data_IF_654082811651
#
_entry.id   IF_654082811651
#
_cell.length_a   1.000
_cell.length_b   1.000
_cell.length_c   1.000
_cell.angle_alpha   90.00
_cell.angle_beta   90.00
_cell.angle_gamma   90.00
#
_symmetry.space_group_name_H-M   'P 1'
#
loop_
_entity.id
_entity.type
_entity.pdbx_description
1 polymer ?
#
# COMPACT_ATOMS: atom_id res chain seq x y z
N UNK A 1 22.36 12.27 -6.42
CA UNK A 1 21.61 13.20 -6.00
C UNK A 1 22.67 13.16 -4.97
N UNK A 2 23.09 14.75 -4.53
CA UNK A 2 24.02 14.92 -3.41
C UNK A 2 22.61 14.91 -1.90
N UNK A 3 22.86 13.37 -1.17
CA UNK A 3 22.00 13.44 -0.10
C UNK A 3 21.62 14.24 0.78
N UNK A 4 22.73 15.30 0.88
CA UNK A 4 22.27 16.38 2.10
C UNK A 4 21.56 17.64 1.13
N UNK A 5 21.53 17.73 0.54
CA UNK A 5 20.36 18.78 -0.45
C UNK A 5 18.75 18.25 0.20
N UNK A 6 17.94 16.42 0.13
CA UNK A 6 17.01 16.38 0.49
C UNK A 6 16.20 16.70 2.13
N UNK A 7 17.66 17.22 3.21
CA UNK A 7 17.29 17.62 4.49
C UNK A 7 17.72 19.22 4.58
N UNK A 8 17.65 19.72 3.25
CA UNK A 8 17.89 21.28 3.44
C UNK A 8 16.72 22.01 3.50
N UNK A 9 16.58 23.04 4.49
CA UNK A 9 15.71 23.59 4.56
C UNK A 9 15.74 25.09 4.09
N UNK A 10 16.85 25.47 3.02
CA UNK A 10 17.34 26.49 2.26
C UNK A 10 16.95 26.52 0.43
N UNK A 11 16.73 26.41 -0.33
CA UNK A 11 17.69 26.55 -1.74
C UNK A 11 15.65 26.05 -2.32
N UNK A 12 15.61 26.14 -3.70
CA UNK A 12 15.02 25.76 -4.75
C UNK A 12 14.89 24.72 -5.55
N UNK A 13 13.91 23.74 -5.96
CA UNK A 13 13.79 22.73 -6.29
C UNK A 13 12.83 22.94 -7.58
N UNK A 14 13.23 22.14 -8.80
CA UNK A 14 12.75 22.09 -9.98
C UNK A 14 11.78 20.37 -10.29
N UNK A 15 10.99 21.23 -11.30
CA UNK A 15 9.52 20.18 -11.27
C UNK A 15 10.06 18.36 -11.43
N UNK A 16 11.37 18.75 -12.20
CA UNK A 16 11.52 17.69 -11.83
C UNK A 16 11.99 16.64 -11.09
N UNK A 17 12.96 17.44 -10.27
CA UNK A 17 13.57 16.83 -9.08
C UNK A 17 12.08 16.51 -7.87
N UNK A 18 10.99 17.54 -7.84
CA UNK A 18 10.42 17.49 -6.75
C UNK A 18 9.66 16.47 -7.27
N UNK A 19 9.48 15.48 -8.64
CA UNK A 19 8.56 14.84 -9.00
C UNK A 19 9.00 13.16 -8.79
N UNK A 20 10.37 13.19 -8.90
CA UNK A 20 11.72 12.12 -8.74
C UNK A 20 11.67 11.46 -7.02
N UNK A 21 11.05 13.16 -6.47
CA UNK A 21 11.57 12.50 -5.05
C UNK A 21 10.05 11.86 -4.40
N UNK A 22 9.12 12.59 -5.01
CA UNK A 22 7.59 12.43 -5.32
C UNK A 22 7.75 10.92 -4.96
N UNK A 23 8.22 10.22 -6.29
CA UNK A 23 7.92 9.03 -6.76
C UNK A 23 8.66 8.52 -6.13
N UNK A 24 9.71 8.74 -5.36
CA UNK A 24 10.68 7.44 -4.72
C UNK A 24 10.11 7.32 -2.96
N UNK A 25 9.64 8.24 -2.62
CA UNK A 25 8.73 8.47 -1.45
C UNK A 25 7.47 7.55 -1.82
N UNK A 26 6.82 7.19 -2.45
CA UNK A 26 5.80 6.51 -2.70
C UNK A 26 5.94 5.01 -2.97
N UNK A 27 7.30 4.97 -3.65
CA UNK A 27 7.64 3.68 -3.84
C UNK A 27 8.90 2.75 -2.74
N UNK A 28 9.37 3.75 -1.80
CA UNK A 28 9.97 3.04 -0.72
C UNK A 28 8.46 3.11 0.00
N UNK A 29 7.49 3.30 0.34
CA UNK A 29 6.18 2.85 1.25
C UNK A 29 5.93 1.86 0.48
N UNK A 30 5.78 1.74 -0.83
CA UNK A 30 5.16 0.33 -1.13
C UNK A 30 6.13 -1.00 -1.26
N UNK A 31 7.33 -0.85 -1.57
CA UNK A 31 8.54 -1.68 -0.88
C UNK A 31 8.32 -2.28 0.62
N UNK A 32 8.08 -1.09 1.43
CA UNK A 32 8.16 -1.26 2.36
C UNK A 32 6.53 -2.30 3.11
N UNK A 33 5.84 -2.09 2.49
CA UNK A 33 4.54 -2.81 2.50
C UNK A 33 4.70 -3.94 2.20
N UNK A 34 5.53 -4.28 0.86
CA UNK A 34 6.00 -5.67 0.65
C UNK A 34 6.45 -6.28 1.37
N UNK A 35 7.55 -5.67 1.98
CA UNK A 35 8.32 -6.59 3.13
C UNK A 35 8.28 -6.77 4.31
N UNK A 36 7.40 -5.92 4.72
CA UNK A 36 6.92 -5.81 6.84
C UNK A 36 5.61 -6.07 6.40
N UNK A 37 4.31 -6.09 5.22
CA UNK A 37 3.18 -6.64 5.44
C UNK A 37 2.08 -5.17 5.94
N UNK A 38 1.04 -5.60 5.92
CA UNK A 38 0.30 -5.30 6.78
C UNK A 38 0.39 -5.37 8.36
N UNK A 39 1.59 -3.97 8.70
CA UNK A 39 2.50 -3.42 9.83
C UNK A 39 2.57 -2.24 10.28
N UNK A 40 2.38 -1.88 11.79
CA UNK A 40 2.46 -0.36 12.41
C UNK A 40 3.73 0.34 12.00
N UNK A 41 4.97 -0.82 11.56
CA UNK A 41 6.37 -0.26 11.08
C UNK A 41 5.76 0.73 9.64
N UNK A 42 4.92 0.69 8.84
CA UNK A 42 4.42 1.20 7.58
C UNK A 42 4.51 2.83 8.29
N UNK A 43 3.35 2.88 9.26
CA UNK A 43 3.64 4.08 9.96
C UNK A 43 4.68 5.19 10.44
N UNK A 44 5.20 4.36 10.71
CA UNK A 44 6.71 4.96 11.25
C UNK A 44 7.22 5.49 10.03
N UNK A 45 7.63 4.30 8.71
CA UNK A 45 8.13 4.76 7.53
C UNK A 45 7.63 6.08 7.10
N UNK A 46 6.09 5.71 7.23
CA UNK A 46 5.53 6.99 6.47
C UNK A 46 5.99 8.74 7.09
N UNK A 47 5.94 8.23 8.90
CA UNK A 47 6.69 9.41 9.58
C UNK A 47 7.91 9.71 9.22
N UNK A 48 8.90 9.19 8.94
CA UNK A 48 10.73 9.30 8.62
C UNK A 48 10.46 9.36 6.96
N UNK A 49 9.47 9.64 6.13
CA UNK A 49 9.68 10.05 4.98
C UNK A 49 8.75 11.09 4.93
N UNK A 50 7.74 11.66 5.70
CA UNK A 50 7.13 12.93 5.55
C UNK A 50 8.06 14.56 5.71
N UNK A 51 9.00 13.92 6.64
CA UNK A 51 10.27 15.46 6.14
C UNK A 51 10.80 15.52 4.54
N UNK A 52 10.94 14.52 4.04
CA UNK A 52 11.57 14.33 2.93
C UNK A 52 10.67 14.99 2.06
N UNK A 53 9.44 14.50 1.59
CA UNK A 53 8.30 14.15 0.84
C UNK A 53 7.74 16.50 1.15
N UNK A 54 7.77 16.58 2.64
CA UNK A 54 7.38 18.37 2.56
C UNK A 54 8.60 19.10 2.56
N UNK A 55 9.97 18.91 2.91
CA UNK A 55 10.68 19.78 2.59
C UNK A 55 10.97 20.48 0.60
N UNK A 56 10.91 19.12 0.20
CA UNK A 56 11.04 18.71 -1.21
C UNK A 56 9.30 19.99 -1.81
N UNK A 57 8.48 19.86 -1.49
CA UNK A 57 7.09 20.00 -1.46
C UNK A 57 7.45 21.69 -1.49
N UNK A 58 8.21 22.43 0.00
CA UNK A 58 7.99 23.41 0.81
C UNK A 58 9.33 24.34 -0.48
N UNK A 59 10.40 23.62 -0.77
CA UNK A 59 11.21 24.01 -1.78
C UNK A 59 10.36 24.41 -3.35
N UNK A 60 9.52 23.95 -3.92
CA UNK A 60 9.37 23.43 -4.93
C UNK A 60 7.83 24.93 -4.83
N UNK A 61 6.97 25.05 -3.89
CA UNK A 61 6.37 26.22 -4.03
C UNK A 61 7.36 27.27 -3.46
N UNK A 62 8.54 27.23 -3.15
CA UNK A 62 9.29 28.74 -3.13
C UNK A 62 9.73 28.66 -4.66
N UNK A 63 9.96 28.47 -5.10
CA UNK A 63 10.58 28.85 -6.75
C UNK A 63 9.15 28.44 -7.65
N UNK A 64 8.07 28.25 -7.40
CA UNK A 64 7.09 28.76 -8.18
C UNK A 64 6.40 30.19 -7.50
N UNK A 65 6.79 30.64 -5.84
CA UNK A 65 6.31 31.50 -5.52
C UNK A 65 4.92 31.70 -5.34
N UNK A 66 4.59 30.55 -4.62
CA UNK A 66 3.56 30.37 -3.79
C UNK A 66 3.23 30.11 -2.40
N UNK A 67 2.48 29.89 -1.88
CA UNK A 67 2.31 30.17 -0.45
C UNK A 67 2.99 29.19 0.33
N UNK A 68 3.55 28.91 1.22
CA UNK A 68 4.30 28.00 1.62
C UNK A 68 3.07 26.60 2.43
N UNK A 69 2.61 26.60 2.52
CA UNK A 69 1.13 26.22 3.29
C UNK A 69 0.78 25.29 2.30
N UNK A 70 1.44 25.27 1.05
CA UNK A 70 0.67 24.34 0.52
C UNK A 70 1.50 22.72 0.16
N UNK A 71 3.00 23.39 0.75
CA UNK A 71 3.64 22.43 0.81
C UNK A 71 2.76 21.22 2.13
N UNK A 72 1.94 21.77 2.55
CA UNK A 72 1.37 20.71 3.54
C UNK A 72 0.42 19.90 2.76
N UNK A 73 0.10 20.43 1.44
CA UNK A 73 -1.37 19.75 0.95
C UNK A 73 -0.78 18.20 0.40
N UNK A 74 0.70 18.33 -0.03
CA UNK A 74 1.59 16.82 -0.36
C UNK A 74 1.61 16.01 0.22
N UNK A 75 1.76 16.43 1.66
CA UNK A 75 1.47 15.32 2.91
C UNK A 75 0.24 14.58 3.20
N UNK A 76 -0.72 15.18 3.30
CA UNK A 76 -2.02 14.80 3.73
C UNK A 76 -2.36 13.45 2.21
N UNK A 77 -2.11 13.04 1.26
CA UNK A 77 -2.43 11.73 0.55
C UNK A 77 -1.25 10.89 1.16
N UNK A 78 0.17 11.68 1.58
CA UNK A 78 1.07 10.54 2.00
C UNK A 78 0.55 9.78 3.51
N UNK A 79 0.06 10.62 4.25
CA UNK A 79 -0.84 10.41 5.70
C UNK A 79 -1.77 8.91 5.17
N UNK A 80 -2.62 9.64 4.40
CA UNK A 80 -4.01 8.70 4.19
C UNK A 80 -3.36 7.38 3.72
N UNK A 81 -2.49 7.72 2.33
CA UNK A 81 -2.05 6.54 1.90
C UNK A 81 -1.00 5.44 2.81
N UNK A 82 -0.39 5.61 4.14
CA UNK A 82 0.39 5.09 5.18
C UNK A 82 -0.51 4.78 6.03
N UNK A 83 -2.22 5.44 6.37
CA UNK A 83 -3.06 4.74 7.26
C UNK A 83 -3.58 3.71 6.61
N UNK A 84 -3.93 3.82 5.26
CA UNK A 84 -4.53 3.35 4.23
C UNK A 84 -3.76 1.24 4.31
N UNK A 85 -2.70 1.83 3.82
CA UNK A 85 -1.73 0.52 3.67
C UNK A 85 -1.70 -0.06 5.19
N UNK A 86 -1.89 0.74 6.55
CA UNK A 86 -1.99 -0.39 7.60
C UNK A 86 -3.63 -1.17 8.00
N UNK A 87 -4.31 -0.09 8.03
CA UNK A 87 -5.64 -0.46 8.65
C UNK A 87 -6.90 -0.81 7.46
N UNK A 88 -6.91 -0.29 6.05
CA UNK A 88 -7.78 -0.62 4.60
C UNK A 88 -7.34 -1.89 4.23
N UNK A 89 -8.40 -2.82 4.10
CA UNK A 89 -8.19 -3.81 3.13
C UNK A 89 -8.77 -3.43 1.84
N UNK A 90 -9.14 -2.71 1.94
CA UNK A 90 -9.29 -2.05 0.32
C UNK A 90 -8.59 -1.35 -0.62
N UNK A 91 -8.33 -2.06 -1.65
CA UNK A 91 -7.08 -2.08 -2.61
C UNK A 91 -7.74 -0.85 -3.22
N UNK A 92 -9.04 -0.22 -3.70
CA UNK A 92 -9.36 0.56 -4.25
C UNK A 92 -9.33 1.86 -3.43
N UNK A 93 -9.05 1.87 -2.40
CA UNK A 93 -9.19 2.86 -1.97
C UNK A 93 -7.87 3.32 -1.57
N UNK A 94 -6.58 2.78 -1.54
CA UNK A 94 -5.42 2.81 -1.55
C UNK A 94 -4.81 3.17 -2.81
N UNK A 95 -5.20 2.60 -4.15
CA UNK A 95 -5.30 3.52 -5.83
C UNK A 95 -5.69 4.26 -5.95
N UNK A 96 -7.02 4.89 -5.46
CA UNK A 96 -7.34 5.72 -5.41
C UNK A 96 -6.54 7.30 -4.87
N UNK A 97 -6.28 7.29 -3.43
CA UNK A 97 -5.29 7.94 -2.54
C UNK A 97 -3.82 7.94 -3.41
N UNK A 98 -3.49 6.76 -4.15
CA UNK A 98 -2.23 7.37 -4.56
C UNK A 98 -2.28 7.65 -6.27
N UNK A 99 -3.05 7.67 -6.95
CA UNK A 99 -4.04 8.13 -7.99
C UNK A 99 -3.82 10.28 -7.57
N UNK A 100 -4.24 10.13 -6.19
CA UNK A 100 -4.88 11.58 -5.86
C UNK A 100 -3.23 12.04 -5.33
N UNK A 101 -2.13 11.32 -4.75
CA UNK A 101 -0.60 11.93 -4.46
C UNK A 101 -0.15 12.25 -5.85
N UNK A 102 -0.41 11.28 -6.44
CA UNK A 102 0.59 11.48 -7.96
C UNK A 102 -0.14 12.60 -8.84
N UNK A 103 -1.18 12.56 -9.38
CA UNK A 103 -1.68 13.79 -9.84
C UNK A 103 -1.56 15.64 -9.26
N UNK A 104 -1.35 15.21 -7.63
CA UNK A 104 -1.17 16.33 -7.14
C UNK A 104 0.39 16.86 -6.87
N UNK A 105 1.15 15.84 -7.22
CA UNK A 105 2.94 15.68 -7.35
C UNK A 105 2.94 16.37 -8.85
N UNK A 106 2.59 15.98 -9.71
CA UNK A 106 2.71 16.10 -11.08
C UNK A 106 1.62 17.89 -11.12
N UNK A 107 0.61 18.25 -10.85
CA UNK A 107 0.35 19.58 -10.61
C UNK A 107 1.73 20.17 -10.51
N UNK A 108 2.21 19.94 -8.97
CA UNK A 108 2.89 20.98 -8.49
C UNK A 108 4.55 20.74 -9.25
N UNK A 109 4.63 19.81 -9.64
CA UNK A 109 5.73 20.32 -10.68
C UNK A 109 5.62 20.78 -11.60
N UNK A 110 4.62 20.77 -12.05
CA UNK A 110 4.46 21.65 -13.80
C UNK A 110 4.20 23.01 -13.63
N UNK A 111 3.71 23.50 -11.62
CA UNK A 111 3.91 24.89 -11.96
C UNK A 111 4.97 25.71 -12.32
N UNK A 112 5.58 27.01 -12.79
CA UNK A 112 6.17 27.89 -13.62
C UNK A 112 7.14 28.11 -12.55
N UNK A 113 8.39 27.98 -12.83
CA UNK A 113 9.51 28.72 -11.88
C UNK A 113 9.29 30.18 -12.13
N UNK A 114 9.19 31.12 -10.95
CA UNK A 114 9.47 32.43 -11.07
C UNK A 114 10.70 33.43 -11.34
N UNK A 115 11.65 32.28 -10.13
CA UNK A 115 12.86 32.90 -10.13
C UNK A 115 13.93 33.16 -11.27
N UNK A 116 14.71 34.26 -11.19
CA UNK A 116 16.20 34.31 -12.62
C UNK A 116 17.04 32.96 -11.70
N UNK A 117 16.56 31.76 -11.90
CA UNK A 117 17.81 30.61 -11.67
C UNK A 117 18.57 30.34 -12.70
N UNK A 118 19.73 31.18 -12.74
CA UNK A 118 20.67 31.02 -14.26
C UNK A 118 20.72 28.86 -14.37
N UNK A 119 20.74 28.43 -13.21
CA UNK A 119 21.15 26.86 -13.53
C UNK A 119 20.82 25.81 -12.50
N UNK A 120 19.82 25.03 -12.66
CA UNK A 120 20.04 24.18 -11.67
C UNK A 120 21.03 22.78 -11.76
N UNK A 121 21.47 22.19 -10.62
CA UNK A 121 22.45 21.38 -10.54
C UNK A 121 21.88 20.08 -10.32
N UNK A 122 21.41 19.39 -10.79
CA UNK A 122 20.89 17.92 -10.67
C UNK A 122 19.12 18.22 -9.87
N UNK A 123 18.76 19.16 -10.22
CA UNK A 123 17.23 19.64 -10.18
C UNK A 123 17.34 20.83 -8.91
N UNK A 124 18.24 21.16 -8.19
CA UNK A 124 18.42 21.91 -6.98
C UNK A 124 18.52 22.70 -7.21
N UNK A 125 18.82 23.64 -6.46
CA UNK A 125 20.12 25.36 -5.78
C UNK A 125 19.42 25.81 -4.35
N UNK A 126 20.33 25.99 -3.93
CA UNK A 126 21.07 26.28 -2.31
C UNK A 126 22.23 25.79 -1.77
N UNK A 127 22.78 26.13 -0.42
CA UNK A 127 23.99 26.09 0.16
C UNK A 127 24.19 24.35 -0.22
N UNK A 128 23.73 23.10 -0.24
CA UNK A 128 24.05 22.25 0.06
C UNK A 128 24.77 21.64 -1.29
N UNK A 129 24.83 22.29 -2.51
CA UNK A 129 25.09 22.49 -3.51
C UNK A 129 26.14 23.69 -3.77
N UNK A 130 27.26 23.49 -2.99
CA UNK A 130 28.44 24.98 -3.55
C UNK A 130 28.80 24.15 -4.94
N UNK A 131 28.87 24.97 -6.16
CA UNK A 131 29.78 24.44 -6.97
C UNK A 131 31.27 24.50 -6.49
N UNK A 132 32.01 23.30 -6.36
CA UNK A 132 33.51 23.73 -6.29
C UNK A 132 33.93 24.70 -7.17
N UNK A 133 34.33 25.59 -6.73
CA UNK A 133 35.03 26.62 -7.37
C UNK A 133 36.43 25.75 -7.94
N UNK A 134 35.98 25.71 -9.15
CA UNK A 134 37.38 25.70 -9.65
C UNK A 134 37.92 27.10 -9.17
N UNK A 135 38.96 27.01 -8.08
CA UNK A 135 40.01 28.00 -7.88
C UNK A 135 40.73 28.02 -9.11
N UNK A 136 40.68 28.28 -9.43
CA UNK A 136 41.47 28.86 -10.65
C UNK A 136 42.82 29.32 -10.06
N UNK A 137 43.34 28.38 -9.38
CA UNK A 137 44.50 28.55 -8.90
C UNK A 137 45.91 29.20 -10.42
N UNK A 138 45.47 30.38 -9.70
CA UNK A 138 46.57 31.33 -11.18
C UNK A 138 47.60 31.09 -10.28
N UNK A 139 48.49 30.16 -10.85
CA UNK A 139 49.86 29.74 -10.51
C UNK A 139 50.60 31.46 -10.67
N UNK A 140 50.57 32.36 -9.29
CA UNK A 140 51.56 33.27 -9.33
C UNK A 140 52.96 32.83 -9.23
N UNK A 141 53.85 32.87 -9.96
CA UNK A 141 55.28 32.43 -10.08
C UNK A 141 56.12 33.79 -9.50
N UNK A 142 56.50 33.20 -8.90
CA UNK A 142 57.62 34.05 -7.75
C UNK A 142 58.49 34.82 -8.43
N UNK A 143 58.40 36.24 -8.72
CA UNK A 143 59.23 36.46 -9.25
C UNK A 143 60.19 36.97 -8.35
N UNK A 144 61.64 36.61 -8.43
CA UNK A 144 62.67 36.76 -7.82
C UNK A 144 63.57 38.01 -8.60
N UNK A 145 63.33 39.54 -8.29
CA UNK A 145 64.00 40.18 -8.86
C UNK A 145 63.38 41.85 -8.92
N UNK A 146 63.85 42.41 -8.00
CA UNK A 146 63.10 44.21 -8.01
C UNK A 146 63.60 44.73 -9.39
N UNK A 147 63.61 45.68 -9.84
CA UNK A 147 63.79 47.04 -9.31
C UNK A 147 62.80 47.60 -10.20
N UNK A 148 61.48 48.99 -9.42
CA UNK A 148 60.78 49.99 -9.49
C UNK A 148 60.76 50.85 -11.04
N UNK A 149 59.47 50.75 -11.46
CA UNK A 149 59.30 52.28 -12.04
C UNK A 149 57.67 52.24 -11.74
N UNK A 150 57.80 53.68 -10.97
CA UNK A 150 56.44 53.85 -10.71
C UNK A 150 56.15 54.90 -11.80
N UNK A 151 54.89 55.03 -12.24
CA UNK A 151 54.21 55.89 -12.99
C UNK A 151 52.81 55.06 -13.43
N UNK A 152 51.72 55.62 -13.56
CA UNK A 152 50.92 56.12 -13.70
C UNK A 152 49.44 54.86 -13.48
N UNK A 153 48.98 55.61 -12.00
CA UNK A 153 47.57 55.51 -11.77
C UNK A 153 46.69 54.81 -12.59
N UNK A 154 45.42 54.14 -12.40
CA UNK A 154 44.35 54.43 -12.47
C UNK A 154 43.44 54.19 -14.13
N UNK A 155 43.45 53.32 -15.11
CA UNK A 155 42.67 52.55 -15.68
C UNK A 155 42.25 51.54 -16.08
N UNK A 156 42.16 50.55 -15.26
CA UNK A 156 41.87 49.11 -15.55
C UNK A 156 39.98 49.14 -15.82
N UNK A 157 40.10 49.84 -16.90
CA UNK A 157 38.62 49.24 -17.45
C UNK A 157 38.22 47.57 -17.03
N UNK A 158 37.40 47.39 -16.13
CA UNK A 158 36.74 46.52 -16.23
C UNK A 158 36.49 46.23 -17.60
N UNK A 159 37.15 44.78 -18.49
CA UNK A 159 36.62 44.21 -19.08
C UNK A 159 36.10 43.22 -18.39
N UNK A 160 34.70 43.10 -18.69
CA UNK A 160 33.75 41.81 -19.10
C UNK A 160 34.09 41.29 -20.08
N UNK A 161 34.95 40.62 -19.66
CA UNK A 161 35.48 39.19 -20.03
C UNK A 161 34.63 37.90 -20.38
N UNK A 162 33.58 38.44 -21.24
CA UNK A 162 32.62 37.13 -22.17
C UNK A 162 33.22 36.25 -21.96
N UNK A 163 33.82 35.25 -21.25
CA UNK A 163 34.53 34.20 -21.46
C UNK A 163 33.05 33.05 -21.89
N UNK A 164 33.15 33.10 -23.44
CA UNK A 164 31.89 32.49 -23.87
C UNK A 164 32.83 30.94 -24.19
N UNK A 165 32.57 30.31 -22.74
CA UNK A 165 32.19 28.83 -22.77
C UNK A 165 31.24 28.02 -22.88
N UNK A 166 30.31 28.50 -24.00
CA UNK A 166 29.46 27.96 -24.44
C UNK A 166 30.00 26.09 -24.60
N UNK A 167 29.07 26.03 -22.96
CA UNK A 167 28.66 24.36 -23.08
C UNK A 167 27.72 23.97 -23.54
N UNK A 168 27.27 24.16 -25.01
CA UNK A 168 25.91 23.28 -25.08
C UNK A 168 26.53 22.16 -24.91
N UNK A 169 25.94 21.95 -23.61
CA UNK A 169 25.13 20.33 -22.82
C UNK A 169 23.82 20.36 -23.97
N UNK A 170 23.77 20.19 -24.96
CA UNK A 170 22.56 19.29 -25.65
C UNK A 170 21.67 18.79 -24.67
N UNK A 171 20.54 19.67 -23.85
CA UNK A 171 19.39 18.95 -23.20
C UNK A 171 18.42 19.36 -24.27
N UNK A 172 18.44 17.83 -25.44
CA UNK A 172 17.52 17.99 -25.89
C UNK A 172 16.15 16.85 -25.23
N UNK A 173 15.75 17.62 -24.71
CA UNK A 173 14.06 17.70 -24.25
C UNK A 173 13.32 18.95 -24.21
N UNK A 174 13.75 19.93 -25.04
CA UNK A 174 12.68 20.70 -25.38
C UNK A 174 11.88 20.56 -26.44
N UNK A 175 11.35 19.58 -26.46
CA UNK A 175 10.41 19.46 -27.44
C UNK A 175 9.59 18.00 -27.70
N UNK A 176 8.91 18.01 -26.48
CA UNK A 176 7.89 16.71 -26.75
C UNK A 176 5.93 16.82 -26.15
N UNK A 177 6.54 18.51 -25.26
CA UNK A 177 5.17 18.67 -24.60
C UNK A 177 4.57 20.29 -24.55
N UNK A 178 5.68 20.76 -25.93
CA UNK A 178 5.28 22.15 -25.98
C UNK A 178 4.25 22.53 -26.93
N UNK A 179 3.75 21.78 -27.76
CA UNK A 179 2.49 21.98 -28.36
C UNK A 179 1.44 21.16 -28.11
N UNK A 180 0.71 21.69 -26.38
CA UNK A 180 -0.80 21.87 -26.56
C UNK A 180 -1.11 22.89 -25.34
N UNK A 181 -1.27 24.06 -26.41
CA UNK A 181 -2.46 25.11 -25.38
C UNK A 181 -2.76 25.19 -23.96
N UNK A 182 -1.53 25.05 -23.31
CA UNK A 182 -1.56 25.23 -21.84
C UNK A 182 -1.82 27.02 -21.54
N UNK A 183 -1.53 27.53 -21.98
CA UNK A 183 -1.33 29.01 -21.94
C UNK A 183 -2.40 29.80 -20.98
N UNK A 184 -3.38 29.30 -21.65
CA UNK A 184 -4.94 30.03 -21.54
C UNK A 184 -5.58 29.48 -20.21
N UNK A 185 -5.08 28.10 -19.72
CA UNK A 185 -5.41 27.54 -18.86
C UNK A 185 -5.04 27.92 -17.37
N UNK A 186 -3.51 28.70 -17.24
CA UNK A 186 -3.23 29.29 -16.10
C UNK A 186 -3.77 30.31 -15.54
N UNK A 187 -4.58 31.25 -16.33
CA UNK A 187 -5.04 32.29 -16.40
C UNK A 187 -6.34 31.73 -16.00
N UNK A 188 -7.02 31.26 -16.61
CA UNK A 188 -8.18 30.75 -16.22
C UNK A 188 -8.67 29.81 -14.89
N UNK A 189 -7.22 29.24 -14.54
CA UNK A 189 -7.61 28.49 -13.03
C UNK A 189 -7.27 29.62 -12.04
N UNK A 190 -6.46 30.82 -12.05
CA UNK A 190 -6.19 31.81 -11.28
C UNK A 190 -7.73 32.81 -10.55
N UNK A 191 -8.42 33.00 -12.16
CA UNK A 191 -9.85 33.69 -12.05
C UNK A 191 -11.11 32.59 -11.67
N UNK A 192 -10.58 31.18 -11.70
CA UNK A 192 -11.76 30.51 -10.88
C UNK A 192 -11.12 29.45 -9.76
N UNK A 193 -10.33 30.37 -9.02
CA UNK A 193 -9.91 29.63 -7.75
C UNK A 193 -11.02 29.00 -6.98
N UNK A 194 -11.82 29.42 -6.78
CA UNK A 194 -13.30 29.00 -6.11
C UNK A 194 -13.78 27.85 -6.94
N UNK A 195 -13.64 27.93 -8.16
CA UNK A 195 -14.34 26.60 -8.61
C UNK A 195 -13.80 25.74 -8.56
N UNK A 196 -12.06 25.85 -8.49
CA UNK A 196 -11.21 24.74 -8.27
C UNK A 196 -11.10 24.45 -6.65
N UNK A 197 -10.73 25.15 -5.88
CA UNK A 197 -11.54 24.88 -4.62
C UNK A 197 -13.06 24.23 -4.24
N UNK A 198 -13.68 24.24 -5.31
CA UNK A 198 -15.19 23.48 -5.42
C UNK A 198 -14.86 22.06 -5.76
N UNK A 199 -14.17 21.98 -6.93
CA UNK A 199 -14.04 20.49 -7.68
C UNK A 199 -13.25 19.35 -6.59
N UNK A 200 -11.88 20.73 -6.11
CA UNK A 200 -11.00 19.57 -5.20
C UNK A 200 -12.24 19.27 -4.09
N UNK A 201 -12.54 20.21 -3.71
CA UNK A 201 -13.52 19.77 -2.05
C UNK A 201 -14.86 19.17 -2.88
N UNK A 202 -15.40 19.12 -3.69
CA UNK A 202 -15.97 18.03 -4.66
C UNK A 202 -16.02 16.75 -5.27
N UNK A 203 -14.81 16.38 -5.29
CA UNK A 203 -13.39 14.88 -5.39
C UNK A 203 -13.69 14.30 -3.97
N UNK A 204 -13.01 15.63 -3.02
CA UNK A 204 -13.13 15.34 -2.03
C UNK A 204 -14.22 14.59 -1.13
N UNK A 205 -15.09 15.27 -1.38
CA UNK A 205 -16.90 15.15 -1.15
C UNK A 205 -17.41 14.08 -1.46
N UNK A 206 -16.66 13.83 -2.74
CA UNK A 206 -17.37 12.12 -3.44
C UNK A 206 -16.20 11.22 -3.02
N UNK A 207 -15.31 11.38 -2.62
CA UNK A 207 -14.27 10.36 -2.37
C UNK A 207 -15.08 9.96 -1.12
N UNK A 208 -15.67 11.14 0.36
CA UNK A 208 -16.05 11.10 1.49
C UNK A 208 -17.41 10.60 1.39
N UNK A 209 -18.60 10.39 0.51
CA UNK A 209 -19.67 9.64 0.56
C UNK A 209 -19.08 8.37 -0.39
N UNK A 210 -18.27 8.11 -0.83
CA UNK A 210 -17.75 6.88 -1.51
C UNK A 210 -17.64 5.81 -0.36
N UNK A 211 -16.55 6.53 0.40
CA UNK A 211 -16.56 5.60 1.81
C UNK A 211 -17.12 6.20 2.69
N UNK A 212 -18.34 6.56 2.59
CA UNK A 212 -19.60 6.77 3.75
C UNK A 212 -20.75 5.96 3.15
N UNK A 213 -20.14 5.82 1.83
CA UNK A 213 -21.35 4.23 1.01
C UNK A 213 -20.65 3.37 1.33
N UNK A 214 -19.65 3.06 1.25
CA UNK A 214 -19.05 1.66 1.72
C UNK A 214 -19.46 1.55 3.16
N UNK A 215 -19.39 2.63 4.28
CA UNK A 215 -19.42 2.44 5.71
C UNK A 215 -20.97 2.37 6.04
N UNK A 216 -21.65 3.26 5.11
CA UNK A 216 -23.08 2.84 5.18
C UNK A 216 -23.45 1.16 4.91
N UNK A 217 -22.81 0.73 3.62
CA UNK A 217 -23.38 -0.56 3.44
C UNK A 217 -22.41 -1.97 4.71
N UNK A 218 -21.94 -1.63 5.29
CA UNK A 218 -20.94 -2.12 6.14
C UNK A 218 -22.22 -2.98 7.23
N UNK A 219 -23.01 -2.03 7.49
CA UNK A 219 -23.68 -2.69 8.58
C UNK A 219 -25.15 -3.60 8.17
N UNK A 220 -24.50 -4.67 7.18
CA UNK A 220 -25.53 -5.94 7.44
C UNK A 220 -24.21 -6.96 7.11
N UNK A 221 -22.71 -7.07 7.86
CA UNK A 221 -22.72 -8.72 7.85
C UNK A 221 -21.99 -8.56 9.61
N UNK A 222 -22.10 -9.47 10.25
CA UNK A 222 -21.69 -9.87 11.76
C UNK A 222 -20.22 -10.02 11.35
N UNK A 223 -19.73 -9.16 11.81
CA UNK A 223 -17.99 -9.21 12.39
C UNK A 223 -17.62 -10.97 12.06
N UNK A 224 -17.11 -11.46 10.95
CA UNK A 224 -16.51 -12.66 10.70
C UNK A 224 -15.27 -12.34 9.77
N UNK A 225 -13.92 -12.61 10.15
CA UNK A 225 -12.58 -12.78 9.18
C UNK A 225 -12.10 -11.60 8.38
N UNK A 226 -11.10 -10.89 8.74
CA UNK A 226 -10.11 -11.53 8.13
C UNK A 226 -9.84 -12.78 6.91
N UNK A 227 -10.41 -11.61 5.72
CA UNK A 227 -10.18 -11.99 4.11
C UNK A 227 -10.13 -11.06 3.09
N UNK A 228 -9.41 -10.48 2.97
CA UNK A 228 -8.95 -10.06 1.71
C UNK A 228 -9.15 -10.65 0.38
N UNK A 229 -10.39 -10.58 -0.22
CA UNK A 229 -11.14 -11.03 -1.04
C UNK A 229 -9.95 -10.44 -2.95
N UNK A 230 -8.51 -10.53 -2.75
CA UNK A 230 -8.45 -10.14 -3.80
C UNK A 230 -8.34 -11.27 -4.94
N UNK A 231 -8.91 -11.54 -6.29
CA UNK A 231 -9.07 -12.15 -7.59
C UNK A 231 -7.83 -12.68 -7.62
N UNK A 232 -6.83 -13.49 -7.27
CA UNK A 232 -5.89 -14.38 -7.46
C UNK A 232 -6.94 -15.50 -7.65
N UNK A 233 -6.57 -16.65 -9.06
CA UNK A 233 -7.01 -17.69 -9.10
C UNK A 233 -6.63 -18.79 -8.13
N UNK A 234 -8.15 -19.43 -7.25
CA UNK A 234 -7.72 -19.81 -5.87
C UNK A 234 -7.19 -21.34 -6.42
N UNK A 235 -5.90 -21.93 -6.60
CA UNK A 235 -5.03 -22.57 -6.04
C UNK A 235 -6.17 -22.76 -4.66
N UNK A 236 -7.45 -23.78 -5.06
CA UNK A 236 -7.89 -24.06 -3.90
C UNK A 236 -7.08 -25.27 -3.56
N UNK A 237 -6.93 -24.96 -1.65
CA UNK A 237 -6.58 -25.60 -1.11
C UNK A 237 -6.47 -27.60 -1.05
N UNK A 238 -5.55 -28.14 -1.80
CA UNK A 238 -5.79 -29.75 -1.89
C UNK A 238 -6.60 -30.47 -1.03
N UNK A 239 -8.05 -29.89 -0.90
CA UNK A 239 -8.94 -30.75 0.10
C UNK A 239 -8.97 -32.14 0.11
N UNK A 240 -8.66 -32.65 0.32
CA UNK A 240 -8.38 -34.40 0.32
C UNK A 240 -9.62 -34.96 0.98
N UNK A 241 -10.58 -35.37 0.50
CA UNK A 241 -12.02 -35.17 0.53
C UNK A 241 -12.04 -36.83 0.71
N UNK A 242 -12.75 -38.08 2.02
CA UNK A 242 -12.82 -38.95 1.46
C UNK A 242 -14.56 -39.35 2.05
N UNK A 243 -15.54 -39.83 1.12
CA UNK A 243 -16.70 -39.81 0.90
C UNK A 243 -17.05 -41.40 2.10
N UNK A 244 -17.76 -41.10 3.38
CA UNK A 244 -18.59 -41.72 4.19
C UNK A 244 -19.81 -42.40 3.29
N UNK A 245 -19.96 -44.06 3.62
CA UNK A 245 -21.46 -44.66 2.91
C UNK A 245 -22.39 -43.73 3.30
N UNK A 246 -22.69 -43.39 4.24
CA UNK A 246 -23.85 -42.11 5.21
C UNK A 246 -24.48 -41.11 4.89
N UNK A 247 -23.96 -40.43 3.77
CA UNK A 247 -24.04 -39.17 3.24
C UNK A 247 -23.16 -38.33 3.52
N UNK A 248 -22.53 -38.02 4.42
CA UNK A 248 -21.49 -37.42 4.90
C UNK A 248 -20.15 -37.60 4.24
N UNK A 249 -19.20 -36.58 4.20
CA UNK A 249 -17.60 -36.63 3.70
C UNK A 249 -17.07 -35.82 5.36
N UNK A 250 -15.61 -36.74 4.85
CA UNK A 250 -14.53 -36.37 5.77
C UNK A 250 -13.47 -35.62 5.11
N UNK A 251 -13.05 -34.04 5.22
CA UNK A 251 -11.98 -33.60 4.52
C UNK A 251 -11.04 -32.87 5.64
N UNK A 252 -10.08 -33.02 4.80
CA UNK A 252 -8.54 -32.47 5.62
C UNK A 252 -8.05 -31.35 4.38
N UNK A 253 -7.94 -30.12 5.76
CA UNK A 253 -7.17 -28.85 4.89
C UNK A 253 -6.66 -28.13 6.13
N UNK A 254 -4.91 -28.28 5.43
CA UNK A 254 -3.95 -28.38 6.59
C UNK A 254 -3.92 -28.92 7.80
N UNK A 255 -4.26 -29.93 7.90
CA UNK A 255 -4.27 -30.51 9.50
C UNK A 255 -5.58 -30.29 10.18
N UNK A 256 -6.57 -29.20 9.44
CA UNK A 256 -8.00 -29.43 10.30
C UNK A 256 -8.97 -30.29 9.74
N UNK A 257 -9.87 -30.66 10.54
CA UNK A 257 -10.62 -31.61 10.12
C UNK A 257 -11.71 -31.23 9.43
N UNK A 258 -12.59 -31.31 8.41
CA UNK A 258 -13.98 -30.92 8.17
C UNK A 258 -14.95 -32.40 8.12
N UNK A 259 -16.37 -31.75 8.79
CA UNK A 259 -16.95 -32.97 8.40
C UNK A 259 -18.65 -32.21 7.68
N UNK A 260 -18.81 -33.18 6.62
CA UNK A 260 -19.65 -31.59 5.23
C UNK A 260 -20.45 -33.33 5.32
N UNK A 261 -21.87 -32.87 5.01
CA UNK A 261 -22.91 -33.14 5.07
C UNK A 261 -24.06 -32.36 4.56
N UNK A 262 -25.22 -33.08 3.84
CA UNK A 262 -26.07 -32.44 3.38
C UNK A 262 -27.08 -32.00 4.29
N UNK A 263 -27.51 -30.19 4.54
CA UNK A 263 -28.03 -29.75 5.35
C UNK A 263 -29.58 -29.73 5.02
N UNK A 264 -30.92 -29.03 5.53
CA UNK A 264 -31.93 -28.54 4.76
C UNK A 264 -31.75 -27.18 4.45
N UNK A 265 -32.14 -26.13 3.12
CA UNK A 265 -32.39 -25.01 2.60
C UNK A 265 -32.22 -24.27 3.60
N UNK A 266 -31.17 -23.63 4.25
CA UNK A 266 -30.90 -22.46 4.49
C UNK A 266 -30.28 -21.23 4.09
N UNK A 267 -30.08 -20.16 4.60
CA UNK A 267 -29.27 -18.98 4.21
C UNK A 267 -27.69 -19.10 4.73
N UNK A 268 -26.91 -19.07 3.72
CA UNK A 268 -25.64 -19.50 3.95
C UNK A 268 -25.00 -18.13 5.41
N UNK A 269 -24.78 -18.92 6.31
CA UNK A 269 -24.54 -18.38 7.58
C UNK A 269 -23.92 -19.73 8.81
N UNK A 270 -23.61 -19.02 9.80
CA UNK A 270 -23.01 -19.62 10.97
C UNK A 270 -24.18 -20.10 11.77
N UNK A 271 -23.97 -21.45 11.98
CA UNK A 271 -24.55 -22.14 12.59
C UNK A 271 -24.56 -22.28 14.40
N UNK A 272 -23.10 -22.59 14.54
CA UNK A 272 -22.77 -22.47 15.68
C UNK A 272 -21.28 -22.12 16.21
N UNK A 273 -20.55 -21.17 16.81
CA UNK A 273 -18.79 -20.83 16.94
C UNK A 273 -18.99 -21.33 18.48
N UNK A 274 -17.82 -22.15 18.63
CA UNK A 274 -17.20 -21.91 19.96
C UNK A 274 -16.43 -20.76 20.51
N UNK A 275 -16.32 -19.77 19.80
CA UNK A 275 -15.06 -18.47 19.72
C UNK A 275 -16.57 -17.97 20.58
N UNK A 276 -17.83 -17.70 20.04
CA UNK A 276 -18.73 -16.85 20.47
C UNK A 276 -19.51 -17.55 21.69
N UNK A 277 -19.43 -18.98 21.50
CA UNK A 277 -20.52 -19.43 22.34
C UNK A 277 -21.77 -19.85 21.94
N UNK A 278 -22.41 -18.91 21.00
CA UNK A 278 -23.29 -18.90 20.50
C UNK A 278 -23.73 -19.44 19.29
N UNK A 279 -25.44 -19.90 18.47
CA UNK A 279 -25.89 -20.56 17.81
C UNK A 279 -26.55 -21.84 18.60
N UNK A 280 -26.73 -22.83 17.70
CA UNK A 280 -27.63 -24.28 18.10
C UNK A 280 -26.76 -24.72 19.03
N UNK A 281 -27.06 -25.46 20.03
CA UNK A 281 -26.55 -26.39 21.34
C UNK A 281 -26.46 -27.60 20.41
N UNK A 282 -27.65 -27.59 19.83
CA UNK A 282 -27.26 -28.96 19.17
C UNK A 282 -25.80 -29.47 18.43
N UNK A 283 -25.03 -28.28 17.72
CA UNK A 283 -23.81 -28.31 16.98
C UNK A 283 -23.03 -28.18 18.01
N UNK A 284 -22.82 -28.10 19.34
CA UNK A 284 -21.90 -27.88 20.06
C UNK A 284 -21.12 -28.78 20.57
N UNK A 285 -21.50 -30.22 20.18
CA UNK A 285 -20.86 -31.54 20.11
C UNK A 285 -20.87 -32.56 19.43
N UNK A 286 -20.00 -32.92 18.84
CA UNK A 286 -19.99 -34.20 18.14
C UNK A 286 -19.83 -35.27 19.23
N UNK A 287 -20.71 -36.17 19.04
CA UNK A 287 -20.98 -37.56 20.21
C UNK A 287 -20.92 -38.57 19.41
N UNK A 288 -20.09 -39.66 19.80
CA UNK A 288 -19.94 -40.96 19.23
C UNK A 288 -20.81 -41.56 20.49
N UNK A 289 -20.77 -43.23 20.16
CA UNK A 289 -21.96 -44.02 20.46
C UNK A 289 -21.21 -44.92 21.89
N UNK A 290 -19.61 -44.89 22.15
CA UNK A 290 -18.81 -45.20 23.41
C UNK A 290 -19.12 -43.97 24.32
N UNK A 291 -19.30 -42.45 24.08
CA UNK A 291 -19.21 -41.53 25.04
C UNK A 291 -18.52 -40.63 24.82
N UNK A 292 -17.41 -40.30 24.20
CA UNK A 292 -16.69 -39.77 23.56
C UNK A 292 -16.98 -38.37 22.71
N UNK A 293 -16.75 -37.35 23.10
CA UNK A 293 -17.21 -36.27 22.31
C UNK A 293 -16.06 -35.34 22.23
N UNK A 294 -16.46 -33.97 21.32
CA UNK A 294 -14.81 -33.34 20.48
C UNK A 294 -16.05 -31.78 20.54
N UNK A 295 -15.55 -30.53 20.33
CA UNK A 295 -16.07 -29.47 20.05
C UNK A 295 -15.56 -28.86 18.89
N UNK A 296 -16.75 -29.03 17.63
CA UNK A 296 -16.51 -28.31 16.86
C UNK A 296 -16.18 -26.87 17.26
N UNK A 297 -15.41 -25.82 16.41
CA UNK A 297 -14.77 -24.87 16.75
C UNK A 297 -15.94 -24.09 15.89
N UNK A 298 -16.53 -24.02 14.72
CA UNK A 298 -17.48 -23.40 14.09
C UNK A 298 -18.28 -24.22 12.87
N UNK A 299 -19.50 -24.08 12.77
CA UNK A 299 -20.22 -25.26 11.89
C UNK A 299 -21.07 -23.87 11.11
N UNK A 300 -21.13 -24.03 9.93
CA UNK A 300 -21.68 -23.08 9.05
C UNK A 300 -22.40 -23.96 7.86
N UNK A 301 -23.54 -23.30 7.36
CA UNK A 301 -24.12 -23.55 6.01
C UNK A 301 -23.11 -22.90 5.33
N UNK A 302 -23.07 -23.68 4.36
CA UNK A 302 -21.99 -23.70 2.46
C UNK A 302 -23.33 -23.33 1.59
N UNK A 303 -22.59 -22.38 0.22
CA UNK A 303 -23.90 -21.73 -0.76
C UNK A 303 -24.41 -22.87 -1.04
N UNK A 304 -23.99 -24.03 -1.23
CA UNK A 304 -24.34 -25.46 -1.94
C UNK A 304 -25.34 -26.46 -1.05
N UNK A 305 -25.47 -25.66 0.00
CA UNK A 305 -27.06 -26.62 0.74
C UNK A 305 -25.93 -27.23 1.74
N UNK A 306 -24.87 -27.72 1.53
CA UNK A 306 -24.29 -28.36 2.53
C UNK A 306 -23.48 -27.23 4.08
N UNK A 307 -23.71 -28.37 5.29
CA UNK A 307 -23.20 -28.15 6.40
C UNK A 307 -21.39 -28.55 6.65
N UNK A 308 -21.08 -27.63 7.05
CA UNK A 308 -19.56 -28.02 7.36
C UNK A 308 -19.33 -27.94 8.90
N UNK A 309 -18.63 -28.64 9.59
CA UNK A 309 -18.25 -28.60 10.85
C UNK A 309 -16.76 -28.85 10.75
N UNK A 310 -16.21 -27.55 11.52
CA UNK A 310 -14.46 -27.63 11.89
C UNK A 310 -14.16 -28.12 12.68
N UNK A 311 -13.56 -28.34 13.16
CA UNK A 311 -12.78 -29.00 14.07
C UNK A 311 -10.65 -28.74 14.69
N UNK A 312 -11.02 -28.67 15.49
CA UNK A 312 -9.44 -28.17 16.23
C UNK A 312 -8.30 -29.03 15.57
N UNK A 313 -7.20 -28.90 14.76
CA UNK A 313 -6.21 -29.65 14.72
C UNK A 313 -5.73 -30.48 15.86
N UNK A 314 -5.83 -29.96 16.91
CA UNK A 314 -5.45 -30.76 18.49
C UNK A 314 -6.46 -32.05 18.49
N UNK A 315 -7.18 -32.07 17.92
CA UNK A 315 -8.43 -33.57 18.06
C UNK A 315 -8.49 -33.84 16.49
N UNK A 316 -8.18 -33.45 15.50
CA UNK A 316 -8.21 -34.41 14.10
C UNK A 316 -7.17 -35.60 14.58
N UNK A 317 -6.46 -36.18 15.13
CA UNK A 317 -6.57 -37.66 14.97
C UNK A 317 -7.39 -38.66 15.54
N UNK A 318 -7.53 -37.85 17.02
CA UNK A 318 -8.61 -38.48 18.15
C UNK A 318 -10.09 -38.79 17.25
N UNK A 319 -10.53 -37.86 16.69
CA UNK A 319 -11.82 -37.80 15.50
C UNK A 319 -11.98 -38.77 14.34
N UNK A 320 -10.40 -38.52 13.70
CA UNK A 320 -10.54 -39.54 12.41
C UNK A 320 -10.97 -41.22 12.83
N UNK A 321 -9.61 -41.15 13.65
CA UNK A 321 -9.45 -42.14 14.51
C UNK A 321 -10.71 -43.16 15.16
N UNK A 322 -11.63 -42.80 15.85
CA UNK A 322 -12.96 -42.64 16.26
C UNK A 322 -13.88 -43.08 15.09
N UNK A 323 -14.13 -42.01 13.98
CA UNK A 323 -15.17 -41.73 12.77
C UNK A 323 -14.25 -43.73 12.27
N UNK A 324 -13.39 -44.38 12.27
CA UNK A 324 -12.87 -45.25 11.49
C UNK A 324 -13.62 -46.45 12.62
N UNK A 325 -13.36 -46.16 13.94
CA UNK A 325 -13.53 -47.38 14.95
C UNK A 325 -14.79 -47.27 15.35
N UNK A 326 -15.88 -46.52 15.52
CA UNK A 326 -16.55 -46.25 16.34
C UNK A 326 -18.46 -46.71 15.37
N UNK A 327 -19.15 -46.67 15.58
CA UNK A 327 -20.59 -47.12 15.28
C UNK A 327 -21.48 -46.35 14.84
N UNK A 328 -21.52 -45.08 15.61
CA UNK A 328 -22.27 -44.58 15.22
C UNK A 328 -21.59 -42.90 15.50
N UNK A 329 -22.22 -41.18 15.17
CA UNK A 329 -21.69 -40.24 15.49
C UNK A 329 -22.73 -39.36 15.37
N UNK A 330 -23.15 -38.45 16.40
CA UNK A 330 -24.31 -37.29 16.58
C UNK A 330 -23.57 -35.72 16.20
N UNK A 331 -24.07 -35.40 15.44
CA UNK A 331 -23.54 -34.11 15.16
C UNK A 331 -24.73 -32.77 14.80
N UNK A 332 -24.80 -31.89 15.35
CA UNK A 332 -26.60 -30.72 15.04
C UNK A 332 -27.68 -31.32 15.12
N UNK A 333 -27.69 -32.68 15.39
CA UNK A 333 -29.17 -33.56 15.59
C UNK A 333 -29.23 -34.26 14.80
N UNK A 334 -28.20 -34.27 13.28
CA UNK A 334 -28.24 -35.80 12.90
C UNK A 334 -27.32 -36.67 12.94
N UNK A 335 -27.88 -38.54 13.22
CA UNK A 335 -27.43 -39.00 13.26
C UNK A 335 -26.95 -40.09 12.24
N UNK A 336 -25.13 -40.30 12.00
CA UNK A 336 -24.74 -41.01 11.17
C UNK A 336 -24.69 -42.16 11.58
N UNK A 337 -24.56 -43.38 10.64
CA UNK A 337 -23.91 -44.44 10.82
C UNK A 337 -22.42 -44.38 10.20
N UNK A 338 -21.70 -44.99 11.07
CA UNK A 338 -20.16 -44.76 10.69
C UNK A 338 -19.49 -46.66 10.22
N UNK A 339 -20.67 -47.45 9.73
CA UNK A 339 -20.39 -48.29 8.72
C UNK A 339 -19.54 -48.14 7.53
N UNK A 340 -18.29 -49.00 7.61
CA UNK A 340 -17.77 -49.06 6.57
C UNK A 340 -16.90 -47.88 6.13
N UNK A 341 -16.75 -46.91 7.34
CA UNK A 341 -16.20 -45.62 7.58
C UNK A 341 -14.46 -45.64 7.44
N UNK A 342 -13.88 -46.79 8.11
CA UNK A 342 -12.70 -47.54 8.19
C UNK A 342 -11.60 -47.61 6.65
N UNK A 343 -13.00 -48.42 5.70
CA UNK A 343 -12.95 -48.91 4.78
C UNK A 343 -12.96 -47.50 3.71
N UNK A 344 -13.49 -46.57 3.72
CA UNK A 344 -13.68 -45.43 2.62
C UNK A 344 -12.70 -44.45 3.58
N UNK A 345 -11.87 -44.47 4.41
CA UNK A 345 -10.95 -43.67 4.65
C UNK A 345 -9.56 -44.42 4.11
N UNK A 346 -9.24 -45.38 4.57
CA UNK A 346 -8.08 -46.13 4.31
C UNK A 346 -8.07 -46.21 2.51
N UNK A 347 -8.67 -45.51 1.58
CA UNK A 347 -8.74 -45.85 0.32
C UNK A 347 -8.15 -44.41 -0.24
N UNK A 348 -7.64 -43.64 0.72
CA UNK A 348 -7.27 -41.54 0.43
C UNK A 348 -5.97 -42.42 1.18
N UNK A 349 -4.78 -41.77 0.83
CA UNK A 349 -3.38 -42.06 1.44
C UNK A 349 -3.28 -41.06 3.03
N UNK A 350 -4.13 -39.46 2.26
CA UNK A 350 -3.56 -38.95 3.68
C UNK A 350 -4.90 -38.93 5.00
N UNK A 351 -5.39 -39.85 4.83
CA UNK A 351 -6.18 -40.60 6.15
C UNK A 351 -5.05 -41.92 6.65
N UNK A 352 -4.35 -42.71 5.84
CA UNK A 352 -3.76 -43.69 6.61
C UNK A 352 -2.96 -43.46 8.06
N UNK A 353 -2.09 -41.90 8.36
CA UNK A 353 -1.71 -42.02 9.06
C UNK A 353 -2.50 -41.81 10.81
N UNK A 354 -3.73 -41.77 10.49
CA UNK A 354 -4.95 -41.31 11.60
C UNK A 354 -5.48 -42.84 11.82
N UNK A 355 -6.18 -43.99 10.86
CA UNK A 355 -5.88 -45.18 11.37
C UNK A 355 -4.98 -46.52 11.84
#
# INVERSE_FOLDING_TARGET
>A
MQYQSLFCFKGLDNGVRFALVSASVYFILLLGFVLLGQSAALLVLGCLLAPVLGLSAYRRMRDAAGPSWYACLVLIPLCLFSITLVYAASLALAVAILVIAVLLSLFFARLPSVGKVKSYHQGYVGSAVTPRSSVNRRRVEPSLGGHVSVADAYEGVSEEEEDNHQWQTSSSQQGFFDSMALRPWTHWAKQNQKSLLAVVAGLGALVLIAGLFEALTADNEPISELVQATSAQVIAPSREEAKIPDGFSVLLENDVLIIRWLGEKAAEGEIWSLASAQGDRSCANLSFNDGSHYRPMLVEYMPDTSIEARFSPLDTRAIISDIAMRGSIKLCGYDFSLKGSQSALSKNAVFIPYL
#
